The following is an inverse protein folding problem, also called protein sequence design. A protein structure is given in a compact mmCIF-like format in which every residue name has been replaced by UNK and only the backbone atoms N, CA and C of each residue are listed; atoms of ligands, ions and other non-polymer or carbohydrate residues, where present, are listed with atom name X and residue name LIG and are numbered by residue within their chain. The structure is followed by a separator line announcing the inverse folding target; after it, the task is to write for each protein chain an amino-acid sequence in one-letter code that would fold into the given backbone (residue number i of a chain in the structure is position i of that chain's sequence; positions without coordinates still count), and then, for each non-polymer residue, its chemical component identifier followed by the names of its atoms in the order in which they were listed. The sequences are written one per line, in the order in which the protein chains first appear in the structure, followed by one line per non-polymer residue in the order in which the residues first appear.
data_IF_913175338325
#
_entry.id   IF_913175338325
#
_cell.length_a   1.000
_cell.length_b   1.000
_cell.length_c   1.000
_cell.angle_alpha   90.00
_cell.angle_beta   90.00
_cell.angle_gamma   90.00
#
_symmetry.space_group_name_H-M   'P 1'
#
loop_
_entity.id
_entity.type
_entity.pdbx_description
1 polymer ?
#
# COMPACT_ATOMS: atom_id res chain seq x y z
N UNK A 1 12.55 -3.85 -13.44
CA UNK A 1 11.78 -4.28 -12.38
C UNK A 1 12.42 -3.84 -11.12
N UNK A 2 11.35 -2.52 -10.98
CA UNK A 2 12.09 -1.76 -9.40
C UNK A 2 10.96 -2.70 -8.51
N UNK A 3 11.52 -3.20 -7.78
CA UNK A 3 10.77 -3.93 -6.53
C UNK A 3 10.37 -2.44 -5.85
N UNK A 4 9.50 -2.57 -5.22
CA UNK A 4 8.32 -1.62 -4.53
C UNK A 4 8.27 -1.99 -3.25
N UNK A 5 8.81 -2.09 -2.39
CA UNK A 5 8.86 -2.35 -0.79
C UNK A 5 8.40 -1.27 0.07
N UNK A 6 7.12 -1.96 0.83
CA UNK A 6 7.04 -0.67 1.95
C UNK A 6 6.52 -1.41 2.98
N UNK A 7 7.25 -0.70 4.07
CA UNK A 7 6.75 -1.19 5.30
C UNK A 7 5.37 -0.22 6.55
N UNK A 8 5.08 -1.14 6.57
CA UNK A 8 3.86 -0.98 7.61
C UNK A 8 3.54 -1.21 8.69
N UNK A 9 2.78 -0.53 9.74
CA UNK A 9 2.45 -1.12 10.93
C UNK A 9 0.54 -1.64 10.95
N UNK A 10 0.77 -2.25 11.54
CA UNK A 10 -0.90 -2.75 12.08
C UNK A 10 -1.33 -1.75 12.68
N UNK A 11 -2.80 -1.02 12.34
CA UNK A 11 -3.42 -0.71 13.44
C UNK A 11 -4.29 -1.03 14.38
N UNK A 12 -4.52 -0.61 15.96
CA UNK A 12 -5.06 -1.13 16.45
C UNK A 12 -6.87 -0.94 16.11
N UNK A 13 -7.62 -1.22 16.46
CA UNK A 13 -9.15 -1.11 15.97
C UNK A 13 -9.56 -0.22 16.33
N UNK A 14 -8.97 0.72 18.00
CA UNK A 14 -9.04 1.57 18.80
C UNK A 14 -8.52 2.74 17.71
N UNK A 15 -7.28 2.84 16.73
CA UNK A 15 -7.30 3.77 15.94
C UNK A 15 -8.14 3.88 14.49
N UNK A 16 -9.20 3.15 14.46
CA UNK A 16 -9.98 3.22 13.23
C UNK A 16 -10.93 4.69 13.19
N UNK A 17 -10.72 5.47 12.37
CA UNK A 17 -12.03 6.58 12.23
C UNK A 17 -11.39 7.81 11.98
N UNK A 18 -12.05 8.90 11.84
CA UNK A 18 -11.58 9.93 11.04
C UNK A 18 -10.75 10.92 11.85
N UNK A 19 -11.28 11.40 13.61
CA UNK A 19 -10.19 11.72 14.28
C UNK A 19 -8.56 11.18 14.35
N UNK A 20 -8.60 10.05 14.76
CA UNK A 20 -7.07 9.00 14.58
C UNK A 20 -5.93 9.10 13.00
N UNK A 21 -7.07 9.15 12.20
CA UNK A 21 -6.78 9.32 10.76
C UNK A 21 -6.44 10.30 10.63
N UNK A 22 -7.13 11.75 10.51
CA UNK A 22 -6.07 13.35 10.87
C UNK A 22 -4.75 13.20 11.42
N UNK A 23 -5.03 12.72 12.90
CA UNK A 23 -4.01 12.84 13.96
C UNK A 23 -2.20 12.32 13.06
N UNK A 24 -2.93 10.79 12.30
CA UNK A 24 -1.55 10.09 11.50
C UNK A 24 -1.00 10.99 10.69
N UNK A 25 -1.83 11.65 9.71
CA UNK A 25 -1.98 12.31 8.39
C UNK A 25 -0.64 13.36 9.42
N UNK A 26 -0.79 13.74 10.55
CA UNK A 26 0.03 15.44 10.84
C UNK A 26 1.21 14.49 11.44
N UNK A 27 1.36 13.29 11.82
CA UNK A 27 2.32 12.66 12.38
C UNK A 27 3.40 12.24 10.82
N UNK A 28 2.90 12.50 9.72
CA UNK A 28 3.47 11.91 8.47
C UNK A 28 2.95 10.93 8.23
N UNK A 29 2.28 10.02 8.69
CA UNK A 29 1.80 8.46 8.60
C UNK A 29 0.37 8.50 7.18
N UNK A 30 0.39 7.89 6.55
CA UNK A 30 -0.54 8.09 5.65
C UNK A 30 -1.55 6.02 6.07
N UNK A 31 -2.89 6.46 6.14
CA UNK A 31 -3.46 5.65 6.78
C UNK A 31 -3.98 4.97 5.43
N UNK A 32 -3.77 3.70 5.78
CA UNK A 32 -3.85 2.38 4.09
C UNK A 32 -4.92 0.98 4.58
N UNK A 33 -5.03 0.52 3.61
CA UNK A 33 -6.24 -0.64 3.97
C UNK A 33 -5.52 -1.82 2.99
N UNK A 34 -5.52 -3.05 3.62
CA UNK A 34 -5.35 -4.19 3.06
C UNK A 34 -6.18 -5.08 3.30
N UNK A 35 -6.79 -5.12 2.32
CA UNK A 35 -8.19 -6.45 1.94
C UNK A 35 -7.73 -7.40 1.03
N UNK A 36 -8.57 -8.83 1.61
CA UNK A 36 -8.26 -9.88 0.08
C UNK A 36 -8.56 -10.97 1.16
N UNK A 37 -8.62 -12.03 -0.12
CA UNK A 37 -9.17 -13.67 0.55
C UNK A 37 -7.93 -14.04 1.31
N UNK A 38 -6.68 -13.62 1.19
CA UNK A 38 -5.62 -14.43 2.17
C UNK A 38 -5.29 -13.61 3.33
N UNK A 39 -6.21 -12.55 3.66
CA UNK A 39 -6.02 -11.29 5.39
C UNK A 39 -6.76 -12.22 6.02
N UNK A 40 -6.50 -12.44 7.15
CA UNK A 40 -7.20 -13.46 8.03
C UNK A 40 -8.15 -13.00 8.64
N UNK A 41 -8.67 -11.39 8.67
CA UNK A 41 -10.19 -10.72 8.86
C UNK A 41 -10.68 -10.27 7.34
N UNK A 42 -10.61 -10.83 6.57
CA UNK A 42 -10.77 -9.87 5.29
C UNK A 42 -10.50 -8.17 4.92
N UNK A 43 -9.93 -7.95 6.16
CA UNK A 43 -9.45 -6.60 6.45
C UNK A 43 -8.78 -6.48 7.20
N UNK A 44 -7.56 -5.41 6.91
CA UNK A 44 -6.63 -5.21 7.71
C UNK A 44 -5.98 -3.44 7.63
N UNK A 45 -6.55 -2.90 8.33
CA UNK A 45 -6.17 -1.36 8.36
C UNK A 45 -4.17 -1.35 8.50
N UNK A 46 -3.94 -0.59 7.77
CA UNK A 46 -2.38 -0.32 8.54
C UNK A 46 -2.13 1.17 8.66
N UNK A 47 -0.97 1.46 8.49
CA UNK A 47 -0.42 2.61 8.42
C UNK A 47 1.08 2.43 7.73
N UNK A 48 1.09 3.79 7.07
CA UNK A 48 2.45 3.84 6.12
C UNK A 48 3.37 4.79 6.41
N UNK A 49 4.49 4.56 6.42
CA UNK A 49 5.20 6.21 6.07
C UNK A 49 5.24 7.17 5.08
N UNK A 50 4.75 8.29 5.23
CA UNK A 50 4.77 9.03 4.01
C UNK A 50 5.51 9.29 3.17
N UNK A 51 6.73 9.10 3.98
CA UNK A 51 8.06 9.92 3.10
C UNK A 51 8.56 8.53 2.61
N UNK A 52 8.74 7.27 2.74
CA UNK A 52 9.09 5.87 2.30
C UNK A 52 7.97 5.63 0.88
N UNK A 53 6.38 6.12 1.31
CA UNK A 53 5.71 6.40 0.35
C UNK A 53 5.96 6.87 -1.05
N UNK A 54 6.74 8.49 -0.39
CA UNK A 54 6.68 9.07 -1.86
C UNK A 54 7.97 9.00 -2.48
N UNK A 55 9.04 8.02 -1.15
CA UNK A 55 10.11 7.69 -2.28
C UNK A 55 10.17 6.53 -3.65
N UNK A 56 9.03 5.75 -2.95
CA UNK A 56 9.26 4.16 -3.73
C UNK A 56 7.82 4.38 -4.86
N UNK A 57 6.70 5.77 -4.88
CA UNK A 57 5.30 5.90 -5.60
C UNK A 57 5.97 6.96 -6.38
N UNK A 58 6.62 8.27 -5.73
CA UNK A 58 7.15 9.16 -6.77
C UNK A 58 6.08 10.47 -5.62
N UNK A 59 6.28 11.14 -6.16
CA UNK A 59 5.95 12.68 -5.77
C UNK A 59 4.21 12.64 -6.57
N UNK A 60 4.16 12.29 -7.67
CA UNK A 60 2.78 12.52 -8.56
C UNK A 60 1.53 11.09 -8.09
N UNK A 61 0.92 11.31 -8.58
CA UNK A 61 -0.56 9.94 -8.80
C UNK A 61 0.55 8.80 -9.68
N UNK A 62 0.59 7.84 -8.64
CA UNK A 62 0.47 6.45 -8.91
C UNK A 62 -0.09 5.99 -10.35
N UNK A 63 0.41 5.01 -11.37
CA UNK A 63 -0.53 4.24 -12.00
C UNK A 63 -1.47 3.26 -10.76
N UNK A 64 -2.75 2.74 -11.16
CA UNK A 64 -3.21 2.11 -10.75
C UNK A 64 -2.73 0.45 -10.84
N UNK A 65 -3.42 -0.29 -10.73
CA UNK A 65 -2.92 -1.58 -10.73
C UNK A 65 -1.12 -2.09 -10.03
N UNK A 66 -0.64 -1.25 -9.36
CA UNK A 66 1.03 -1.03 -9.87
C UNK A 66 1.25 -2.35 -8.29
N UNK A 67 2.32 -3.59 -8.54
CA UNK A 67 2.51 -4.52 -7.62
C UNK A 67 3.01 -4.06 -6.71
N UNK A 68 3.39 -4.17 -5.35
CA UNK A 68 3.48 -3.62 -4.30
C UNK A 68 4.17 -4.30 -3.22
N UNK A 69 5.13 -4.97 -2.43
CA UNK A 69 5.65 -5.92 -1.52
C UNK A 69 5.27 -5.20 -0.26
N UNK A 70 4.26 -5.19 0.76
CA UNK A 70 3.86 -4.71 1.99
C UNK A 70 5.01 -5.84 3.18
N UNK A 71 5.43 -5.11 3.99
CA UNK A 71 6.14 -5.47 5.13
C UNK A 71 5.50 -4.66 6.19
N UNK A 72 4.36 -5.64 6.61
CA UNK A 72 3.76 -5.12 7.92
C UNK A 72 4.03 -6.09 9.01
N UNK A 73 4.43 -5.13 9.84
CA UNK A 73 4.83 -5.22 11.23
C UNK A 73 3.35 -5.40 12.15
N UNK A 74 3.44 -6.23 12.91
CA UNK A 74 2.20 -6.53 13.62
C UNK A 74 2.83 -7.17 15.17
N UNK A 75 3.38 -5.94 15.64
CA UNK A 75 4.00 -6.26 17.39
C UNK A 75 5.84 -6.57 17.24
N UNK A 76 6.00 -7.48 17.42
CA UNK A 76 7.19 -8.25 16.81
C UNK A 76 7.46 -9.13 15.80
N UNK A 77 6.01 -9.73 15.26
CA UNK A 77 6.02 -9.91 14.09
C UNK A 77 6.04 -9.84 12.68
N UNK A 78 6.70 -10.01 11.88
CA UNK A 78 6.71 -9.09 10.26
C UNK A 78 5.94 -9.98 9.55
N UNK A 79 4.52 -9.46 8.83
CA UNK A 79 3.99 -10.38 7.89
C UNK A 79 4.48 -9.68 6.77
N UNK A 80 5.26 -10.48 5.27
CA UNK A 80 4.70 -10.12 3.80
C UNK A 80 3.94 -10.69 3.07
N UNK A 81 3.18 -9.14 2.80
CA UNK A 81 2.32 -9.43 1.67
C UNK A 81 2.58 -8.89 -0.08
N UNK A 82 2.33 -9.91 -0.67
CA UNK A 82 2.34 -9.52 -2.16
C UNK A 82 0.98 -8.85 -2.38
N UNK A 83 0.94 -7.28 -2.72
CA UNK A 83 -0.35 -7.12 -2.72
C UNK A 83 -0.37 -6.06 -4.22
N UNK A 84 -1.58 -5.44 -4.34
CA UNK A 84 -2.08 -4.53 -5.66
C UNK A 84 -2.37 -3.36 -5.27
N UNK A 85 -1.88 -1.89 -5.34
CA UNK A 85 -2.26 -0.94 -5.63
C UNK A 85 -3.62 -0.68 -6.37
N UNK A 86 -4.93 -0.84 -5.36
CA UNK A 86 -5.97 -0.92 -6.46
C UNK A 86 -6.62 0.23 -6.03
N UNK A 87 -6.61 1.46 -5.31
CA UNK A 87 -7.04 2.80 -5.41
C UNK A 87 -5.87 3.79 -4.48
N UNK A 88 -5.75 4.74 -5.26
CA UNK A 88 -5.27 5.97 -4.45
C UNK A 88 -6.26 7.24 -4.33
N UNK A 89 -6.36 7.50 -2.95
CA UNK A 89 -7.03 9.21 -2.97
C UNK A 89 -5.67 9.55 -2.81
N UNK A 90 -5.71 10.87 -3.56
CA UNK A 90 -4.54 12.01 -4.08
C UNK A 90 -5.54 13.24 -3.41
N UNK A 91 -4.52 14.13 -3.14
CA UNK A 91 -4.81 15.37 -2.50
C UNK A 91 -4.59 16.52 -3.43
N UNK A 92 -5.27 17.07 -3.94
CA UNK A 92 -4.49 17.59 -5.15
C UNK A 92 -4.28 18.98 -4.65
N UNK A 93 -4.59 19.97 -3.64
CA UNK A 93 -4.34 20.81 -3.12
C UNK A 93 -2.99 20.91 -1.96
N UNK A 94 -2.95 19.65 -1.44
CA UNK A 94 -1.29 19.37 -0.40
C UNK A 94 -0.64 18.83 -0.97
N UNK A 95 -0.86 18.23 -2.14
CA UNK A 95 0.40 17.56 -2.82
C UNK A 95 0.44 15.92 -1.86
N UNK A 96 -0.09 15.27 -1.56
CA UNK A 96 0.21 14.44 -0.53
C UNK A 96 -1.10 13.38 -0.60
N UNK A 97 -0.64 12.05 -0.70
CA UNK A 97 -1.44 10.65 -0.27
C UNK A 97 -2.00 10.88 0.55
N UNK A 98 -3.67 10.69 0.78
CA UNK A 98 -4.64 11.00 1.61
C UNK A 98 -5.06 9.50 2.23
N UNK A 99 -5.12 8.49 0.96
CA UNK A 99 -5.37 7.09 1.69
C UNK A 99 -4.76 6.22 0.29
N UNK A 100 -4.53 5.01 0.90
CA UNK A 100 -3.82 4.16 0.01
C UNK A 100 -4.71 2.88 0.42
N UNK A 101 -5.72 2.15 -1.16
CA UNK A 101 -5.80 1.03 -0.86
C UNK A 101 -4.90 -0.52 -1.58
N UNK A 102 -5.19 -1.43 -1.08
CA UNK A 102 -4.06 -2.98 -1.50
C UNK A 102 -5.41 -3.62 -1.12
N UNK A 103 -5.07 -4.63 -2.22
CA UNK A 103 -5.78 -5.95 -2.78
C UNK A 103 -4.98 -6.92 -2.52
N UNK A 104 -4.93 -7.99 -1.63
CA UNK A 104 -3.98 -9.50 -1.76
C UNK A 104 -4.88 -10.04 -2.85
N UNK A 105 -4.42 -10.43 -3.49
CA UNK A 105 -4.44 -11.08 -4.68
C UNK A 105 -4.57 -12.91 -4.03
N UNK A 106 -5.72 -13.63 -3.88
CA UNK A 106 -5.48 -14.68 -3.04
C UNK A 106 -4.19 -15.92 -4.01
N UNK A 107 -3.51 -15.79 -5.26
CA UNK A 107 -2.89 -16.49 -5.63
C UNK A 107 -1.35 -15.85 -5.10
N UNK A 108 -0.74 -17.34 -4.45
CA UNK A 108 0.60 -17.54 -3.77
C UNK A 108 0.72 -17.57 -5.18
N UNK A 109 2.14 -16.60 -5.88
CA UNK A 109 3.18 -16.70 -7.38
C UNK A 109 2.47 -16.92 -8.35
N UNK A 110 2.01 -16.17 -9.48
CA UNK A 110 2.73 -15.61 -10.86
C UNK A 110 3.22 -14.69 -11.01
N UNK A 111 4.40 -13.79 -11.04
CA UNK A 111 4.21 -12.50 -11.88
C UNK A 111 4.14 -12.23 -13.33
N UNK A 112 2.61 -12.25 -13.42
CA UNK A 112 2.63 -12.02 -15.26
C UNK A 112 2.72 -10.66 -15.23
N UNK A 113 3.44 -10.55 -15.73
CA UNK A 113 4.54 -9.33 -16.84
C UNK A 113 5.67 -9.90 -17.80
N UNK A 114 5.94 -10.31 -18.34
CA UNK A 114 6.54 -10.03 -19.37
C UNK A 114 5.49 -9.31 -20.83
N UNK A 115 5.23 -8.12 -20.72
CA UNK A 115 5.26 -7.24 -21.70
C UNK A 115 6.47 -6.60 -22.21
N UNK A 116 7.20 -7.05 -23.36
CA UNK A 116 8.41 -6.32 -24.38
C UNK A 116 8.34 -7.75 -24.79
N UNK A 117 7.51 -8.17 -26.06
CA UNK A 117 8.06 -8.46 -27.55
C UNK A 117 7.27 -7.80 -28.82
N UNK A 118 7.82 -6.77 -28.89
CA UNK A 118 7.93 -5.89 -30.31
C UNK A 118 9.19 -4.51 -29.80
N UNK A 119 9.98 -4.35 -30.87
CA UNK A 119 10.35 -4.92 -32.51
C UNK A 119 11.22 -5.71 -32.91
N UNK A 120 10.65 -5.45 -34.62
CA UNK A 120 11.43 -5.99 -35.60
C UNK A 120 11.80 -7.59 -36.45
N UNK A 121 11.22 -7.64 -37.23
CA UNK A 121 11.43 -7.74 -38.86
C UNK A 121 10.23 -7.74 -39.63
#
# INVERSE_FOLDING_TARGET
MTERVLTAWVRSCQEIGTRPSRRLRRQGFIPAVVYGKSVPNGNLPIKLDASEVRKVLGPTIPELKIPVRLRVHMGDDVLEFDTVLQEVQWDPMRLDYRHLDFFVPAIAEEKAQPEELAPAA
#
